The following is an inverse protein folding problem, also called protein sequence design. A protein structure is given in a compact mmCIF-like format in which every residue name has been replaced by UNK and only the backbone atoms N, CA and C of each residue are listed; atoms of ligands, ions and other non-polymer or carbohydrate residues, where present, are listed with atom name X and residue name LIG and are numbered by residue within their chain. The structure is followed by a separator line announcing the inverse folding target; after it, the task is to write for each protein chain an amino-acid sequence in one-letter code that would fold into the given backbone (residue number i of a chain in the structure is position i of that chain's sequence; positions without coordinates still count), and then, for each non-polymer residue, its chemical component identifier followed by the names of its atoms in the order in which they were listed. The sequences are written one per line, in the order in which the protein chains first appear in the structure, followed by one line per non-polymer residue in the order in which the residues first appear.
data_IF_778980053977
#
_entry.id   IF_778980053977
#
_cell.length_a   1.000
_cell.length_b   1.000
_cell.length_c   1.000
_cell.angle_alpha   90.00
_cell.angle_beta   90.00
_cell.angle_gamma   90.00
#
_symmetry.space_group_name_H-M   'P 1'
#
loop_
_entity.id
_entity.type
_entity.pdbx_description
1 polymer ?
#
# COMPACT_ATOMS: atom_id res chain seq x y z
N UNK A 1 11.02 18.56 6.99
CA UNK A 1 11.96 18.09 7.94
C UNK A 1 11.67 16.37 7.83
N UNK A 2 13.03 15.84 7.63
CA UNK A 2 12.77 14.22 7.75
C UNK A 2 12.04 13.91 9.41
N UNK A 3 11.19 13.05 9.43
CA UNK A 3 10.48 12.20 10.65
C UNK A 3 11.67 11.43 10.68
N UNK A 4 12.46 11.36 12.10
CA UNK A 4 12.92 9.68 12.21
C UNK A 4 12.38 9.55 13.56
N UNK A 5 12.23 7.92 12.99
CA UNK A 5 11.46 7.28 13.55
C UNK A 5 12.40 6.13 14.31
N UNK A 6 12.77 6.40 15.69
CA UNK A 6 13.59 5.60 17.09
C UNK A 6 13.66 4.14 16.46
N UNK A 7 14.20 3.51 16.29
CA UNK A 7 14.24 1.89 16.19
C UNK A 7 13.47 1.03 17.17
N UNK A 8 13.60 1.84 18.47
CA UNK A 8 13.29 1.19 19.55
C UNK A 8 12.97 2.05 20.75
N UNK A 9 12.02 2.27 21.87
CA UNK A 9 11.54 3.05 22.75
C UNK A 9 11.89 2.09 24.31
N UNK A 10 11.16 1.07 24.24
CA UNK A 10 11.16 -0.10 25.49
C UNK A 10 11.50 -1.52 24.74
N UNK A 11 12.16 -2.32 25.97
CA UNK A 11 12.96 -3.48 24.96
C UNK A 11 11.47 -4.28 24.66
N UNK A 12 12.41 -5.20 23.59
CA UNK A 12 11.90 -6.20 22.53
C UNK A 12 10.52 -5.98 21.45
N UNK A 13 9.76 -4.40 21.86
CA UNK A 13 8.85 -3.37 20.35
C UNK A 13 9.53 -2.70 19.85
N UNK A 14 9.81 -3.10 18.51
CA UNK A 14 10.08 -1.61 17.63
C UNK A 14 9.23 -0.97 17.39
N UNK A 15 9.30 0.24 16.94
CA UNK A 15 8.81 1.15 17.05
C UNK A 15 8.70 1.12 15.05
N UNK A 16 7.89 1.40 14.63
CA UNK A 16 7.55 1.61 12.90
C UNK A 16 6.83 2.72 12.39
N UNK A 17 8.24 3.37 11.52
CA UNK A 17 7.88 3.98 10.67
C UNK A 17 6.28 4.48 9.65
N UNK A 18 5.99 5.24 9.46
CA UNK A 18 4.73 5.33 8.03
C UNK A 18 5.10 4.46 7.11
N UNK A 19 4.11 3.95 6.98
CA UNK A 19 4.36 2.87 5.42
C UNK A 19 4.35 3.85 4.39
N UNK A 20 3.82 4.66 4.30
CA UNK A 20 4.35 5.80 3.04
C UNK A 20 5.86 5.99 3.01
N UNK A 21 6.22 5.70 4.02
CA UNK A 21 8.01 6.46 4.07
C UNK A 21 8.61 4.91 3.51
N UNK A 22 8.01 3.77 3.08
CA UNK A 22 8.88 2.25 2.42
C UNK A 22 8.40 2.93 0.93
N UNK A 23 7.55 3.54 0.75
CA UNK A 23 6.43 3.40 -0.78
C UNK A 23 7.92 4.11 -1.79
N UNK A 24 7.96 3.25 -2.87
CA UNK A 24 9.12 3.70 -4.11
C UNK A 24 7.74 2.95 -5.57
N UNK A 25 7.71 3.86 -6.50
CA UNK A 25 7.40 3.49 -7.56
C UNK A 25 7.49 2.31 -8.12
N UNK A 26 6.49 1.93 -8.46
CA UNK A 26 6.00 0.34 -9.73
C UNK A 26 6.29 -1.08 -8.23
N UNK A 27 6.07 -0.91 -7.24
CA UNK A 27 6.00 -1.62 -6.22
C UNK A 27 4.20 -1.94 -6.38
N UNK A 28 4.46 -3.42 -6.52
CA UNK A 28 3.53 -4.17 -5.82
C UNK A 28 2.91 -4.74 -5.00
N UNK A 29 1.76 -5.11 -4.29
CA UNK A 29 1.62 -6.20 -3.18
C UNK A 29 0.80 -7.13 -4.04
N UNK A 30 0.40 -7.06 -4.82
CA UNK A 30 -0.72 -7.81 -5.97
C UNK A 30 0.08 -8.55 -7.02
N UNK A 31 -0.52 -10.01 -7.40
CA UNK A 31 -0.26 -10.59 -8.66
C UNK A 31 -1.96 -11.26 -8.82
N UNK A 32 -2.41 -10.51 -9.54
CA UNK A 32 -3.97 -10.90 -9.81
C UNK A 32 -3.55 -12.47 -10.99
N UNK A 33 -4.77 -13.33 -11.14
CA UNK A 33 -4.37 -13.69 -12.35
C UNK A 33 -5.37 -13.43 -13.47
N UNK A 34 -5.79 -13.37 -14.91
CA UNK A 34 -6.18 -12.53 -15.92
C UNK A 34 -7.79 -12.93 -15.24
N UNK A 35 -8.26 -12.00 -15.91
CA UNK A 35 -9.43 -12.20 -15.95
C UNK A 35 -10.41 -13.28 -16.55
N UNK A 36 -11.38 -14.22 -15.82
CA UNK A 36 -11.91 -15.38 -16.45
C UNK A 36 -13.54 -14.81 -16.92
N UNK A 37 -13.31 -13.77 -17.33
CA UNK A 37 -15.18 -12.90 -17.75
C UNK A 37 -14.52 -12.15 -18.25
N UNK A 38 -15.12 -11.58 -19.59
CA UNK A 38 -15.61 -10.59 -20.36
C UNK A 38 -14.71 -9.01 -19.82
N UNK A 39 -14.39 -8.78 -20.32
CA UNK A 39 -13.74 -7.14 -19.86
C UNK A 39 -14.88 -6.30 -20.21
N UNK A 40 -15.00 -4.71 -19.16
CA UNK A 40 -16.28 -4.19 -19.43
C UNK A 40 -15.53 -2.94 -19.09
N UNK A 41 -16.30 -1.45 -20.00
CA UNK A 41 -15.96 -0.41 -19.84
C UNK A 41 -16.54 -0.09 -18.32
N UNK A 42 -15.55 0.55 -17.34
CA UNK A 42 -15.85 1.04 -16.06
C UNK A 42 -16.22 2.22 -16.61
N UNK A 43 -16.35 3.38 -17.38
CA UNK A 43 -16.18 4.47 -17.50
C UNK A 43 -18.22 4.76 -17.89
N UNK A 44 -18.83 3.22 -18.27
CA UNK A 44 -19.78 3.55 -18.98
C UNK A 44 -21.08 2.68 -17.57
N UNK A 45 -20.27 2.03 -17.13
CA UNK A 45 -20.80 1.13 -15.76
C UNK A 45 -21.07 2.26 -14.55
N UNK A 46 -19.81 2.94 -14.29
CA UNK A 46 -20.15 3.69 -13.08
C UNK A 46 -20.17 5.42 -13.26
N UNK A 47 -20.22 5.92 -14.44
CA UNK A 47 -20.53 6.83 -14.68
C UNK A 47 -19.83 8.17 -13.90
N UNK A 48 -20.75 8.50 -13.07
CA UNK A 48 -19.83 9.91 -12.21
C UNK A 48 -19.52 9.16 -11.03
N UNK A 49 -19.67 8.16 -11.00
CA UNK A 49 -18.97 8.07 -9.88
C UNK A 49 -17.93 6.95 -10.10
N UNK A 50 -17.12 6.70 -11.12
CA UNK A 50 -15.78 6.61 -11.63
C UNK A 50 -14.53 6.84 -11.21
N UNK A 51 -13.42 7.03 -10.21
CA UNK A 51 -12.78 7.58 -9.38
C UNK A 51 -11.52 7.26 -10.23
N UNK A 52 -10.94 8.66 -11.24
CA UNK A 52 -9.58 8.89 -12.19
C UNK A 52 -8.63 8.61 -11.57
N UNK A 53 -8.26 8.57 -10.27
CA UNK A 53 -7.17 8.74 -9.43
C UNK A 53 -7.36 7.67 -8.43
N UNK A 54 -5.93 6.99 -8.07
CA UNK A 54 -5.63 6.27 -6.49
C UNK A 54 -5.88 6.99 -5.62
N UNK A 55 -5.53 8.37 -5.85
CA UNK A 55 -4.87 9.69 -4.53
C UNK A 55 -3.62 9.18 -4.04
N UNK A 56 -3.70 9.45 -2.88
CA UNK A 56 -1.98 9.60 -2.06
C UNK A 56 -1.85 7.57 -1.63
N UNK A 57 -1.73 6.85 -2.52
CA UNK A 57 -1.48 5.23 -1.93
C UNK A 57 -0.30 4.79 -2.29
N UNK A 58 0.34 4.35 -0.98
CA UNK A 58 1.81 3.90 -0.92
C UNK A 58 2.07 2.72 -1.46
N UNK A 59 3.38 2.76 -2.66
CA UNK A 59 3.39 1.61 -3.79
C UNK A 59 4.38 0.70 -2.89
N UNK A 60 4.04 -0.57 -1.94
CA UNK A 60 4.72 -1.23 -1.51
C UNK A 60 4.64 -2.77 -1.45
N UNK A 61 5.91 -3.66 -1.55
CA UNK A 61 6.06 -5.11 -1.89
C UNK A 61 4.61 -5.59 -0.38
N UNK A 62 4.41 -7.18 -1.17
CA UNK A 62 4.21 -7.68 -0.09
C UNK A 62 4.64 -8.46 1.28
N UNK A 63 5.87 -8.22 1.16
CA UNK A 63 6.73 -8.33 2.45
C UNK A 63 6.73 -7.26 3.02
N UNK A 64 6.54 -5.90 2.52
CA UNK A 64 6.53 -4.73 3.26
C UNK A 64 5.85 -4.23 3.96
N UNK A 65 4.15 -5.05 3.44
CA UNK A 65 2.71 -5.01 4.17
C UNK A 65 2.61 -5.61 5.21
N UNK A 66 3.74 -6.82 5.17
CA UNK A 66 3.53 -7.70 6.11
C UNK A 66 4.65 -7.29 7.07
N UNK A 67 5.46 -7.04 6.94
CA UNK A 67 6.67 -6.67 7.96
C UNK A 67 6.09 -5.13 8.64
N UNK A 68 5.50 -4.60 8.30
CA UNK A 68 4.98 -2.90 8.54
C UNK A 68 3.85 -3.22 9.55
N UNK A 69 3.05 -4.37 9.42
CA UNK A 69 1.88 -4.65 10.29
C UNK A 69 1.80 -5.45 11.90
N UNK A 70 3.01 -7.02 11.09
CA UNK A 70 3.62 -6.97 11.96
C UNK A 70 4.44 -6.39 13.55
N UNK A 71 5.30 -5.45 12.88
CA UNK A 71 5.79 -4.70 13.98
C UNK A 71 5.33 -3.45 14.30
N UNK A 72 3.23 -2.84 14.03
CA UNK A 72 2.58 -2.73 14.88
C UNK A 72 1.56 -2.92 16.02
N UNK A 73 1.46 -4.69 15.57
CA UNK A 73 1.23 -5.88 16.03
C UNK A 73 1.35 -5.32 17.98
#
# INVERSE_FOLDING_TARGET
MKHFTRKATRHTSQNEGLIFEKSSAGKAAWKLPPLDVPDVDTSKLLGNSERNDLGNMPEVSEIEIIRHFTRLS
#
